data_IF_402718261744
#
_entry.id   IF_402718261744
#
_cell.length_a   1.000
_cell.length_b   1.000
_cell.length_c   1.000
_cell.angle_alpha   90.00
_cell.angle_beta   90.00
_cell.angle_gamma   90.00
#
_symmetry.space_group_name_H-M   'P 1'
#
loop_
_entity.id
_entity.type
_entity.pdbx_description
1 polymer ?
#
# COMPACT_ATOMS: atom_id res chain seq x y z
N UNK A 1 6.53 -39.45 -18.03
CA UNK A 1 6.14 -39.01 -19.08
C UNK A 1 4.82 -38.26 -19.15
N UNK A 2 4.96 -37.23 -19.26
CA UNK A 2 4.24 -36.03 -20.46
C UNK A 2 3.81 -34.76 -19.50
N UNK A 3 4.81 -34.15 -19.94
CA UNK A 3 4.73 -32.33 -19.60
C UNK A 3 3.79 -32.45 -21.26
N UNK A 4 2.49 -31.66 -20.75
CA UNK A 4 1.68 -30.79 -21.01
C UNK A 4 0.60 -29.93 -20.62
N UNK A 5 1.28 -28.45 -20.66
CA UNK A 5 -0.05 -27.68 -20.46
C UNK A 5 0.34 -26.35 -19.46
N UNK A 6 1.51 -25.59 -19.80
CA UNK A 6 1.59 -24.26 -19.65
C UNK A 6 0.81 -23.78 -20.74
N UNK A 7 -0.02 -23.32 -20.06
CA UNK A 7 -0.63 -22.11 -20.79
C UNK A 7 -0.42 -20.98 -20.61
N UNK A 8 0.44 -20.16 -21.95
CA UNK A 8 0.59 -18.47 -22.29
C UNK A 8 -0.69 -18.14 -22.12
N UNK A 9 -0.75 -17.38 -21.31
CA UNK A 9 -1.76 -16.69 -20.77
C UNK A 9 -0.94 -14.83 -22.02
N UNK A 10 -1.46 -14.58 -23.14
CA UNK A 10 -1.03 -13.78 -24.18
C UNK A 10 -1.96 -12.90 -22.99
N UNK A 11 -1.11 -11.69 -22.42
CA UNK A 11 -1.98 -10.82 -21.34
C UNK A 11 -1.70 -10.02 -23.28
N UNK A 12 -3.13 -9.47 -23.53
CA UNK A 12 -2.91 -8.32 -24.54
C UNK A 12 -2.24 -6.98 -23.94
N UNK A 13 -1.55 -6.62 -25.04
CA UNK A 13 -0.43 -5.29 -24.90
C UNK A 13 -1.57 -4.20 -24.97
N UNK A 14 -2.36 -4.43 -23.16
CA UNK A 14 -3.15 -2.81 -23.17
C UNK A 14 -2.28 -2.11 -22.55
N UNK A 15 -1.58 -0.72 -23.47
CA UNK A 15 -1.37 0.25 -23.33
C UNK A 15 -1.25 0.88 -21.73
N UNK A 16 -0.56 1.20 -20.43
CA UNK A 16 -1.12 1.99 -19.67
C UNK A 16 -2.14 3.09 -20.22
N UNK A 17 -2.94 3.81 -19.78
CA UNK A 17 -3.63 5.39 -20.22
C UNK A 17 -2.79 6.17 -20.36
N UNK A 18 -2.29 6.51 -21.27
CA UNK A 18 -1.08 8.16 -21.65
C UNK A 18 -2.07 8.92 -20.56
N UNK A 19 -1.66 8.99 -19.28
CA UNK A 19 -1.68 10.64 -18.97
C UNK A 19 -1.67 11.85 -19.70
N UNK A 20 -2.53 12.08 -21.09
CA UNK A 20 -3.24 13.18 -21.20
C UNK A 20 -2.79 14.07 -20.74
N UNK A 21 -2.03 14.97 -20.36
CA UNK A 21 -1.00 16.69 -19.77
C UNK A 21 -0.31 16.45 -18.73
N UNK A 22 0.32 15.93 -18.57
CA UNK A 22 1.76 15.72 -17.75
C UNK A 22 2.78 15.54 -18.53
N UNK A 23 3.55 16.47 -19.25
CA UNK A 23 5.06 16.58 -20.03
C UNK A 23 5.70 16.10 -18.60
N UNK A 24 6.43 15.42 -17.97
CA UNK A 24 7.46 14.95 -17.57
C UNK A 24 8.67 15.44 -17.56
N UNK A 25 9.04 16.72 -16.55
CA UNK A 25 9.97 17.26 -17.17
C UNK A 25 11.45 16.38 -16.80
N UNK A 26 12.65 16.64 -17.65
CA UNK A 26 13.38 15.89 -17.21
C UNK A 26 14.46 15.71 -15.86
N UNK A 27 13.80 16.06 -14.90
CA UNK A 27 14.26 16.26 -13.46
C UNK A 27 14.30 14.87 -12.74
N UNK A 28 13.54 14.15 -13.07
CA UNK A 28 13.17 12.64 -12.18
C UNK A 28 13.99 11.70 -13.52
N UNK A 29 14.54 10.89 -13.81
CA UNK A 29 14.95 9.61 -14.39
C UNK A 29 13.94 8.15 -13.72
N UNK A 30 12.82 8.76 -13.76
CA UNK A 30 11.92 7.41 -13.56
C UNK A 30 12.00 5.94 -14.58
N UNK A 31 12.45 5.16 -13.95
CA UNK A 31 12.77 3.52 -14.88
C UNK A 31 11.81 2.42 -14.47
N UNK A 32 11.05 2.28 -14.96
CA UNK A 32 10.14 0.86 -14.41
C UNK A 32 10.60 -0.17 -13.96
N UNK A 33 10.46 -0.94 -13.44
CA UNK A 33 10.92 -1.84 -12.21
C UNK A 33 9.64 -3.33 -13.08
N UNK A 34 8.67 -3.11 -13.76
CA UNK A 34 7.82 -4.12 -14.22
C UNK A 34 7.09 -3.61 -14.76
N UNK A 35 5.76 -4.45 -15.97
CA UNK A 35 5.03 -3.63 -17.02
C UNK A 35 4.01 -3.08 -16.37
N UNK A 36 3.40 -3.36 -15.52
CA UNK A 36 2.32 -2.84 -14.07
C UNK A 36 2.60 -2.30 -13.02
N UNK A 37 2.96 -2.62 -12.34
CA UNK A 37 3.68 -1.73 -11.35
C UNK A 37 5.13 -1.24 -10.71
N UNK A 38 5.52 -0.52 -10.35
CA UNK A 38 6.82 -0.42 -9.55
C UNK A 38 7.88 0.67 -10.93
N UNK A 39 8.48 1.07 -10.09
CA UNK A 39 9.90 2.13 -10.78
C UNK A 39 10.60 2.61 -9.33
N UNK A 40 11.73 2.93 -10.58
CA UNK A 40 12.84 3.48 -10.02
C UNK A 40 13.14 4.59 -9.99
N UNK A 41 13.66 5.26 -9.42
CA UNK A 41 14.20 6.82 -9.28
C UNK A 41 15.93 6.79 -8.89
N UNK A 42 16.88 6.65 -10.31
CA UNK A 42 18.55 6.81 -9.26
C UNK A 42 19.19 7.69 -9.38
N UNK A 43 19.76 8.36 -8.00
CA UNK A 43 20.44 9.60 -8.05
C UNK A 43 19.53 10.50 -7.08
N UNK A 44 18.11 10.22 -6.76
CA UNK A 44 17.65 10.77 -5.74
C UNK A 44 18.12 12.04 -5.07
N UNK A 45 17.49 13.20 -5.22
CA UNK A 45 18.29 14.52 -4.72
C UNK A 45 16.60 15.90 -4.63
N UNK A 46 16.58 15.89 -3.70
CA UNK A 46 15.36 16.98 -3.17
C UNK A 46 15.97 18.32 -3.43
N UNK A 47 16.82 18.57 -4.05
CA UNK A 47 17.04 19.97 -4.18
C UNK A 47 16.21 21.61 -3.97
N UNK A 48 16.63 21.92 -2.76
CA UNK A 48 16.10 23.25 -2.86
C UNK A 48 15.61 23.92 -3.39
N UNK A 49 16.02 24.78 -4.86
CA UNK A 49 15.69 24.86 -6.00
C UNK A 49 14.60 24.90 -7.38
N UNK A 50 14.40 23.32 -7.01
CA UNK A 50 13.71 22.82 -7.33
C UNK A 50 12.81 21.87 -7.14
N UNK A 51 12.62 21.86 -5.43
CA UNK A 51 11.75 20.79 -4.72
C UNK A 51 10.14 20.70 -4.97
N UNK A 52 9.76 21.62 -5.10
CA UNK A 52 8.09 22.05 -6.07
C UNK A 52 8.18 20.88 -7.57
N UNK A 53 8.83 20.82 -7.91
CA UNK A 53 8.83 20.01 -9.55
C UNK A 53 9.51 19.17 -9.50
N UNK A 54 10.08 18.70 -8.42
CA UNK A 54 11.02 17.29 -8.54
C UNK A 54 9.81 16.24 -7.42
N UNK A 55 8.97 17.26 -6.49
CA UNK A 55 7.51 16.42 -5.69
C UNK A 55 6.56 16.39 -7.01
N UNK A 56 6.38 17.54 -7.71
CA UNK A 56 5.44 16.97 -8.53
C UNK A 56 5.54 16.02 -9.58
N UNK A 57 6.82 15.48 -10.30
CA UNK A 57 7.04 14.41 -11.14
C UNK A 57 6.92 13.25 -10.18
N UNK A 58 7.63 13.27 -8.76
CA UNK A 58 7.15 12.01 -8.01
C UNK A 58 5.62 11.41 -7.93
N UNK A 59 5.03 12.29 -7.80
CA UNK A 59 3.63 12.50 -7.34
C UNK A 59 3.08 12.01 -8.54
N UNK A 60 3.59 12.11 -9.84
CA UNK A 60 3.11 11.53 -11.34
C UNK A 60 3.40 10.42 -11.83
N UNK A 61 4.94 10.02 -11.17
CA UNK A 61 5.32 9.01 -11.46
C UNK A 61 4.68 8.17 -10.12
N UNK A 62 4.52 8.04 -9.28
CA UNK A 62 3.57 7.40 -8.46
C UNK A 62 2.30 6.99 -8.82
N UNK A 63 1.82 7.74 -9.34
CA UNK A 63 0.06 7.90 -9.91
C UNK A 63 0.58 6.91 -11.29
N UNK A 64 1.74 7.12 -11.87
CA UNK A 64 1.90 6.69 -12.95
C UNK A 64 2.19 4.48 -12.48
N UNK A 65 2.89 4.25 -11.47
CA UNK A 65 3.57 3.67 -11.48
C UNK A 65 3.09 2.74 -10.21
N UNK A 66 2.16 3.13 -9.49
CA UNK A 66 1.43 2.41 -8.13
C UNK A 66 2.89 2.25 -7.09
N UNK A 67 4.18 2.30 -7.25
CA UNK A 67 4.76 2.40 -6.44
C UNK A 67 6.09 2.99 -7.21
N UNK A 68 7.08 3.50 -6.27
CA UNK A 68 8.67 4.27 -6.62
C UNK A 68 9.43 3.67 -5.63
N UNK A 69 10.82 3.26 -5.90
CA UNK A 69 12.00 2.97 -4.97
C UNK A 69 12.63 4.12 -5.25
N UNK A 70 13.47 4.76 -4.40
CA UNK A 70 14.32 5.93 -4.69
C UNK A 70 15.20 5.93 -4.05
N UNK A 71 16.55 5.72 -4.53
CA UNK A 71 17.24 5.66 -4.23
C UNK A 71 18.61 7.31 -3.76
N UNK A 72 17.90 7.10 -2.23
CA UNK A 72 18.61 8.61 -1.73
C UNK A 72 19.21 7.75 -0.43
N UNK A 73 20.18 7.42 -0.57
CA UNK A 73 20.86 7.00 0.65
C UNK A 73 21.27 8.13 1.89
N UNK A 74 21.39 9.36 1.18
CA UNK A 74 21.47 10.93 1.69
C UNK A 74 20.31 11.07 2.33
N UNK A 75 19.06 10.67 2.48
CA UNK A 75 17.74 11.30 2.65
C UNK A 75 17.80 11.85 4.21
N UNK A 76 17.63 13.05 4.43
CA UNK A 76 17.52 13.57 5.92
C UNK A 76 16.02 13.32 6.23
N UNK A 77 15.72 13.77 7.94
CA UNK A 77 14.61 13.38 7.89
C UNK A 77 13.86 14.43 7.53
N UNK A 78 14.21 15.73 7.65
CA UNK A 78 13.85 16.60 6.75
C UNK A 78 13.51 16.86 5.58
N UNK A 79 14.41 16.06 4.78
CA UNK A 79 13.48 15.67 3.54
C UNK A 79 12.87 14.68 3.73
N UNK A 80 12.80 13.66 3.97
CA UNK A 80 11.33 12.53 4.35
C UNK A 80 10.47 13.40 4.59
N UNK A 81 10.39 14.16 5.47
CA UNK A 81 8.91 14.66 6.22
C UNK A 81 8.33 15.81 5.09
N UNK A 82 9.26 16.47 4.37
CA UNK A 82 8.56 17.55 3.19
C UNK A 82 8.24 16.79 1.96
N UNK A 83 8.83 15.27 1.56
CA UNK A 83 8.34 14.27 0.49
C UNK A 83 6.63 14.01 1.38
N UNK A 84 6.82 13.54 2.41
CA UNK A 84 5.59 13.06 2.95
C UNK A 84 4.22 14.07 3.08
N UNK A 85 4.68 15.62 3.71
CA UNK A 85 3.88 16.46 3.16
C UNK A 85 3.10 16.73 2.16
N UNK A 86 4.09 16.68 1.11
CA UNK A 86 3.63 17.06 0.02
C UNK A 86 2.01 16.19 -0.85
N UNK A 87 2.01 14.81 -0.29
CA UNK A 87 1.16 13.89 -0.51
C UNK A 87 -0.27 14.65 0.44
N UNK A 88 0.10 14.93 1.86
CA UNK A 88 -0.99 15.25 2.51
C UNK A 88 -0.50 15.58 4.09
N UNK A 89 -0.94 15.77 5.24
CA UNK A 89 -0.69 15.27 6.50
C UNK A 89 -0.60 14.52 7.04
N UNK A 90 0.94 14.30 7.79
CA UNK A 90 1.86 13.75 8.15
C UNK A 90 1.02 13.41 9.63
N UNK A 91 0.68 12.06 9.63
CA UNK A 91 0.41 12.30 10.88
C UNK A 91 1.17 11.40 12.10
N UNK A 92 0.86 11.40 13.32
CA UNK A 92 1.73 10.72 14.33
C UNK A 92 1.09 9.28 15.33
N UNK A 93 2.25 8.38 14.52
CA UNK A 93 1.72 7.46 15.25
C UNK A 93 1.67 7.08 16.52
N UNK A 94 0.84 6.65 17.49
CA UNK A 94 0.91 7.06 19.07
C UNK A 94 1.68 4.81 19.50
N UNK A 95 1.58 3.92 18.24
CA UNK A 95 1.88 2.95 19.03
C UNK A 95 2.85 2.36 18.48
N UNK A 96 4.25 3.10 17.63
CA UNK A 96 5.16 2.79 17.83
C UNK A 96 6.42 3.81 17.86
N UNK A 97 7.27 3.51 18.42
CA UNK A 97 8.89 4.17 18.29
C UNK A 97 8.81 5.33 17.16
N UNK A 98 9.05 6.86 17.77
CA UNK A 98 9.47 7.65 16.89
C UNK A 98 10.66 8.66 17.08
N UNK A 99 11.23 9.28 15.66
CA UNK A 99 12.33 9.69 15.27
C UNK A 99 12.62 11.11 16.59
N UNK A 100 11.43 11.49 17.31
CA UNK A 100 11.04 12.66 18.20
C UNK A 100 12.16 13.86 17.62
N UNK A 101 12.14 14.94 18.62
CA UNK A 101 12.77 16.55 18.42
C UNK A 101 12.20 16.83 17.02
N UNK A 102 10.70 16.43 16.40
CA UNK A 102 10.36 17.57 15.75
C UNK A 102 10.10 16.91 14.12
N UNK A 103 10.33 15.03 14.50
CA UNK A 103 10.10 14.25 13.55
C UNK A 103 9.15 13.15 14.19
N UNK A 104 8.51 13.42 15.07
CA UNK A 104 7.29 12.49 15.52
C UNK A 104 6.17 11.74 14.78
N UNK A 105 6.78 11.80 13.78
CA UNK A 105 5.43 11.27 12.44
C UNK A 105 5.99 10.16 11.52
N UNK A 106 7.17 10.18 11.89
CA UNK A 106 8.47 9.39 11.48
C UNK A 106 8.75 8.05 12.23
N UNK A 107 7.81 7.06 12.07
CA UNK A 107 7.92 5.52 12.68
C UNK A 107 9.25 4.96 12.62
N UNK A 108 9.59 4.66 13.51
CA UNK A 108 10.83 3.78 13.61
C UNK A 108 10.27 2.19 13.46
N UNK A 109 10.81 1.56 12.60
CA UNK A 109 10.19 0.14 12.70
C UNK A 109 11.35 -0.57 12.55
N UNK A 110 11.59 -1.73 13.46
CA UNK A 110 12.78 -2.34 13.66
C UNK A 110 12.54 -3.88 14.18
N UNK A 111 12.66 -4.59 13.38
CA UNK A 111 12.67 -5.99 12.87
C UNK A 111 13.31 -6.77 14.52
N UNK A 112 14.52 -6.26 14.93
CA UNK A 112 14.52 -6.80 16.32
C UNK A 112 13.80 -6.51 17.54
N UNK A 113 12.60 -5.78 17.27
CA UNK A 113 11.60 -5.27 18.70
C UNK A 113 10.33 -6.33 17.87
N UNK A 114 10.86 -7.10 17.25
CA UNK A 114 9.09 -7.96 16.64
C UNK A 114 8.75 -7.60 15.68
N UNK A 115 9.09 -5.85 14.85
CA UNK A 115 8.02 -5.68 14.06
C UNK A 115 8.17 -6.24 12.44
N UNK A 116 6.95 -6.71 12.19
CA UNK A 116 6.72 -7.57 11.22
C UNK A 116 5.88 -7.22 9.85
N UNK A 117 5.94 -7.92 8.96
CA UNK A 117 4.66 -7.14 7.74
C UNK A 117 5.10 -8.30 7.30
N UNK A 118 4.27 -9.75 7.25
CA UNK A 118 4.34 -11.13 6.36
C UNK A 118 2.99 -11.02 5.86
N UNK A 119 2.20 -10.17 5.93
CA UNK A 119 0.82 -10.00 5.26
C UNK A 119 0.74 -9.23 4.32
N UNK A 120 -0.26 -9.36 3.29
CA UNK A 120 -0.80 -8.38 2.49
C UNK A 120 -1.64 -7.30 3.34
N UNK A 121 -1.41 -6.45 2.91
CA UNK A 121 -2.25 -5.20 3.40
C UNK A 121 -2.36 -4.04 3.30
N UNK A 122 -3.52 -3.36 2.96
CA UNK A 122 -3.00 -1.50 2.84
C UNK A 122 -2.81 -0.95 4.30
N UNK A 123 -2.06 -0.39 4.24
CA UNK A 123 -1.41 0.37 5.87
C UNK A 123 -2.77 1.25 6.05
N UNK A 124 -3.30 0.60 7.45
CA UNK A 124 -4.42 1.78 8.31
C UNK A 124 -6.01 1.73 7.11
N UNK A 125 -5.98 0.71 6.41
CA UNK A 125 -7.66 0.26 6.00
C UNK A 125 -8.27 0.19 6.85
N UNK A 126 -8.52 0.53 7.83
CA UNK A 126 -9.52 0.24 9.09
C UNK A 126 -9.98 1.71 9.67
N UNK A 127 -8.99 2.84 8.83
CA UNK A 127 -9.98 4.13 9.33
C UNK A 127 -10.96 4.53 8.18
N UNK A 128 -11.58 5.95 8.71
CA UNK A 128 -12.61 6.38 7.24
C UNK A 128 -11.59 6.58 6.45
N UNK A 129 -10.69 7.45 6.73
CA UNK A 129 -9.73 7.94 5.86
C UNK A 129 -7.97 7.49 5.73
N UNK A 130 -8.14 6.12 5.00
CA UNK A 130 -6.55 5.70 4.94
C UNK A 130 -5.38 6.31 5.01
N UNK A 131 -4.37 6.65 5.01
CA UNK A 131 -3.30 7.42 4.11
C UNK A 131 -3.49 6.72 2.46
N UNK A 132 -3.33 8.01 1.89
CA UNK A 132 -2.89 8.48 0.36
C UNK A 132 -1.79 7.72 -0.10
N UNK A 133 -0.71 7.73 0.61
CA UNK A 133 0.75 7.27 0.59
C UNK A 133 1.28 7.15 1.72
N UNK A 134 2.26 5.54 1.98
CA UNK A 134 3.13 5.01 2.52
C UNK A 134 4.61 5.64 2.18
N UNK A 135 5.52 5.88 2.48
CA UNK A 135 6.99 6.29 2.71
C UNK A 135 7.54 5.33 3.61
N UNK A 136 8.60 4.42 3.36
CA UNK A 136 9.90 3.94 3.80
C UNK A 136 10.94 4.20 3.18
N UNK A 137 12.07 4.70 4.37
CA UNK A 137 13.14 5.04 4.40
C UNK A 137 14.18 3.84 4.97
N UNK A 138 14.77 2.91 4.06
CA UNK A 138 15.46 2.04 5.11
C UNK A 138 16.84 2.46 5.54
N UNK A 139 17.07 1.61 6.77
CA UNK A 139 18.52 2.34 7.61
C UNK A 139 19.15 0.99 7.54
N UNK A 140 19.00 0.25 7.66
CA UNK A 140 19.58 -0.78 8.01
C UNK A 140 18.47 -2.18 7.04
N UNK A 141 19.53 -2.92 6.27
CA UNK A 141 19.07 -3.86 5.90
C UNK A 141 19.78 -5.14 5.64
N UNK A 142 19.04 -5.91 5.81
CA UNK A 142 19.99 -7.65 5.99
C UNK A 142 20.61 -7.91 4.58
N UNK A 143 22.05 -8.81 4.98
CA UNK A 143 22.34 -9.12 3.40
C UNK A 143 21.68 -10.40 2.84
N UNK A 144 20.27 -10.56 2.78
CA UNK A 144 19.71 -11.48 2.67
C UNK A 144 18.22 -11.20 3.07
N UNK A 145 16.97 -11.56 2.20
CA UNK A 145 16.00 -11.66 2.61
C UNK A 145 15.48 -10.32 3.21
N UNK A 146 14.40 -10.11 3.53
CA UNK A 146 13.53 -8.73 4.26
C UNK A 146 13.40 -7.79 3.40
N UNK A 147 12.66 -8.27 1.95
CA UNK A 147 12.53 -7.64 0.72
C UNK A 147 10.75 -7.27 1.13
N UNK A 148 10.36 -5.83 0.74
CA UNK A 148 9.06 -5.31 1.17
C UNK A 148 9.09 -5.61 -0.64
N UNK A 149 7.66 -5.86 -0.85
CA UNK A 149 6.47 -6.30 -1.79
C UNK A 149 5.32 -5.78 -2.17
N UNK A 150 5.00 -5.19 -3.36
CA UNK A 150 4.11 -4.37 -3.61
C UNK A 150 3.62 -5.65 -4.31
N UNK A 151 1.65 -5.63 -4.14
CA UNK A 151 0.46 -5.82 -5.72
C UNK A 151 -0.19 -4.41 -6.21
N UNK A 152 -0.29 -4.40 -7.41
CA UNK A 152 -1.26 -4.12 -8.25
C UNK A 152 -2.52 -4.26 -7.85
N UNK A 153 -3.27 -4.04 -6.80
CA UNK A 153 -4.93 -4.00 -7.03
C UNK A 153 -5.81 -3.44 -8.16
N UNK A 154 -5.15 -2.16 -8.61
CA UNK A 154 -6.04 -2.20 -10.03
C UNK A 154 -5.38 -3.14 -10.96
N UNK A 155 -4.57 -3.98 -11.27
CA UNK A 155 -4.09 -4.92 -12.31
C UNK A 155 -5.11 -6.06 -12.15
N UNK A 156 -5.28 -6.49 -10.98
CA UNK A 156 -5.96 -7.29 -9.76
C UNK A 156 -7.32 -7.20 -10.23
N UNK A 157 -8.03 -6.00 -10.00
CA UNK A 157 -9.48 -6.09 -10.75
C UNK A 157 -9.67 -6.02 -12.03
N UNK A 158 -8.81 -5.61 -13.24
CA UNK A 158 -8.51 -5.70 -14.24
C UNK A 158 -8.74 -7.30 -14.82
N UNK A 159 -7.74 -8.10 -13.86
CA UNK A 159 -7.69 -9.75 -14.30
C UNK A 159 -8.78 -10.64 -14.07
N UNK A 160 -9.86 -10.08 -13.32
CA UNK A 160 -11.08 -10.21 -12.89
C UNK A 160 -12.07 -10.95 -14.29
N UNK A 161 -12.95 -11.20 -14.31
CA UNK A 161 -14.29 -11.38 -15.20
C UNK A 161 -15.32 -10.55 -15.46
N UNK A 162 -15.41 -9.93 -16.16
CA UNK A 162 -16.58 -8.85 -15.98
C UNK A 162 -17.83 -9.48 -15.02
N UNK A 163 -18.21 -10.17 -15.17
CA UNK A 163 -19.16 -11.48 -14.22
C UNK A 163 -19.14 -10.84 -12.63
N UNK A 164 -17.69 -11.12 -12.93
CA UNK A 164 -17.15 -11.00 -10.97
C UNK A 164 -17.07 -9.26 -11.00
N UNK A 165 -16.28 -8.72 -11.75
CA UNK A 165 -16.45 -7.00 -11.50
C UNK A 165 -17.98 -6.77 -11.20
N UNK A 166 -18.69 -7.08 -11.98
CA UNK A 166 -20.40 -7.12 -11.96
C UNK A 166 -20.73 -7.27 -10.63
N UNK A 167 -20.43 -8.52 -10.25
CA UNK A 167 -20.93 -8.69 -9.05
C UNK A 167 -20.31 -8.34 -7.83
N UNK A 168 -19.55 -7.80 -7.72
CA UNK A 168 -18.55 -6.85 -6.45
C UNK A 168 -18.76 -5.35 -6.47
N UNK A 169 -19.34 -4.95 -7.67
CA UNK A 169 -19.91 -3.40 -7.63
C UNK A 169 -20.62 -3.28 -6.83
N UNK A 170 -20.85 -2.01 -5.85
CA UNK A 170 -21.55 -1.96 -4.65
C UNK A 170 -21.53 -2.72 -3.17
N UNK A 171 -20.55 -3.83 -3.65
CA UNK A 171 -20.47 -4.37 -1.71
C UNK A 171 -19.32 -3.38 -1.27
N UNK A 172 -19.56 -3.64 -0.30
CA UNK A 172 -18.69 -3.35 0.79
C UNK A 172 -18.22 -4.37 1.93
N UNK A 173 -16.98 -3.80 2.41
CA UNK A 173 -16.28 -4.55 3.55
C UNK A 173 -15.78 -4.05 4.67
N UNK A 174 -16.42 -4.87 5.67
CA UNK A 174 -15.59 -4.27 7.15
C UNK A 174 -14.21 -4.28 7.22
N UNK A 175 -13.44 -3.50 7.26
CA UNK A 175 -11.97 -3.47 7.81
C UNK A 175 -11.41 -3.10 9.77
N UNK A 176 -10.82 -3.91 10.27
CA UNK A 176 -10.78 -3.99 11.45
C UNK A 176 -9.28 -4.49 12.01
N UNK A 177 -9.11 -3.37 13.09
CA UNK A 177 -8.11 -3.71 13.67
C UNK A 177 -8.01 -4.22 15.10
N UNK A 178 -9.03 -4.99 14.96
CA UNK A 178 -8.97 -5.95 16.33
C UNK A 178 -8.39 -7.00 15.97
N UNK A 179 -8.46 -8.12 14.92
CA UNK A 179 -8.29 -8.78 14.26
C UNK A 179 -6.39 -9.13 14.66
N UNK A 180 -5.57 -8.61 13.53
CA UNK A 180 -4.60 -8.06 13.89
C UNK A 180 -4.14 -8.27 15.27
N UNK A 181 -4.93 -7.53 16.14
CA UNK A 181 -4.39 -7.10 17.83
C UNK A 181 -4.35 -8.16 18.67
N UNK A 182 -5.49 -9.19 18.46
CA UNK A 182 -5.85 -10.43 18.50
C UNK A 182 -4.63 -11.35 17.97
N UNK A 183 -4.34 -11.28 16.86
CA UNK A 183 -3.17 -12.11 16.87
C UNK A 183 -1.80 -11.89 17.31
N UNK A 184 -1.74 -10.48 17.17
CA UNK A 184 -0.12 -10.08 17.61
C UNK A 184 -0.06 -9.84 18.86
N UNK A 185 -1.33 -10.12 20.32
CA UNK A 185 -1.05 -10.58 21.93
C UNK A 185 -1.03 -12.27 21.74
N UNK A 186 -1.52 -12.81 21.09
CA UNK A 186 -1.23 -14.58 20.92
C UNK A 186 -0.01 -15.00 20.83
N UNK A 187 0.57 -14.22 20.20
CA UNK A 187 2.02 -14.12 19.48
C UNK A 187 2.79 -13.71 20.42
N UNK A 188 2.72 -12.96 21.48
CA UNK A 188 3.54 -12.16 22.25
C UNK A 188 4.16 -10.75 21.70
N UNK A 189 3.88 -10.59 20.53
CA UNK A 189 4.34 -9.51 19.89
C UNK A 189 3.70 -7.97 20.69
N UNK A 190 3.11 -7.95 21.03
CA UNK A 190 2.49 -6.92 21.64
C UNK A 190 1.84 -7.32 23.54
N UNK A 191 1.67 -6.26 24.21
CA UNK A 191 1.72 -6.15 25.43
C UNK A 191 -0.11 -6.40 25.98
N UNK A 192 -0.39 -7.06 27.10
CA UNK A 192 -1.86 -7.19 27.40
C UNK A 192 -2.08 -5.30 27.30
N UNK A 193 -1.51 -4.48 27.77
CA UNK A 193 -1.95 -2.96 28.24
C UNK A 193 -2.10 -2.38 27.00
N UNK A 194 -1.21 -2.43 25.74
CA UNK A 194 -0.72 -2.19 24.34
C UNK A 194 -2.17 -2.71 23.79
N UNK A 195 -2.40 -4.08 23.93
CA UNK A 195 -3.88 -4.50 23.30
C UNK A 195 -5.12 -3.85 23.99
N UNK A 196 -5.29 -3.51 24.88
CA UNK A 196 -6.56 -2.86 25.60
C UNK A 196 -6.34 -1.42 25.12
N UNK A 197 -5.25 -0.54 25.23
CA UNK A 197 -5.05 0.95 24.45
C UNK A 197 -5.74 0.71 22.77
N UNK A 198 -5.55 -0.23 22.05
CA UNK A 198 -5.54 -0.22 20.71
C UNK A 198 -7.03 -0.51 20.19
N UNK A 199 -7.59 -1.86 21.30
CA UNK A 199 -9.19 -2.45 21.23
C UNK A 199 -10.26 -1.39 21.71
N UNK A 200 -9.35 -0.61 22.63
CA UNK A 200 -10.46 0.58 23.11
C UNK A 200 -10.81 1.81 22.05
N UNK A 201 -10.14 1.99 21.12
CA UNK A 201 -10.58 2.97 20.00
C UNK A 201 -10.89 2.28 18.71
N UNK A 202 -12.44 1.98 18.74
CA UNK A 202 -13.22 1.69 17.34
C UNK A 202 -12.32 2.20 16.15
N UNK A 203 -11.60 1.32 15.90
CA UNK A 203 -10.47 1.21 14.64
C UNK A 203 -10.91 0.19 13.68
N UNK A 204 -12.45 0.42 13.25
CA UNK A 204 -13.06 -0.46 12.04
C UNK A 204 -13.54 0.50 11.06
N UNK A 205 -13.85 0.21 9.88
CA UNK A 205 -14.29 1.22 9.14
C UNK A 205 -15.34 -0.10 7.65
N UNK A 206 -15.96 0.33 6.88
CA UNK A 206 -16.98 -0.45 5.80
C UNK A 206 -16.41 0.88 4.93
N UNK A 207 -15.70 -0.03 4.22
CA UNK A 207 -15.14 0.44 2.78
C UNK A 207 -16.31 -0.30 1.70
N UNK A 208 -15.88 0.65 0.48
CA UNK A 208 -16.03 -0.54 -1.30
C UNK A 208 -15.31 -1.44 -1.35
N UNK A 209 -15.68 -2.64 -1.39
CA UNK A 209 -14.46 -3.69 -1.93
C UNK A 209 -14.36 -3.06 -3.30
N UNK A 210 -14.43 -2.44 -4.08
CA UNK A 210 -14.11 -2.06 -5.36
C UNK A 210 -13.86 -0.16 -5.30
N UNK A 211 -13.00 0.05 -5.01
CA UNK A 211 -12.56 1.80 -5.01
C UNK A 211 -12.10 2.03 -6.40
N UNK A 212 -12.32 3.39 -6.87
CA UNK A 212 -12.01 4.58 -7.94
C UNK A 212 -11.12 4.96 -7.36
N UNK A 213 -10.15 4.81 -7.92
CA UNK A 213 -8.43 6.16 -7.86
C UNK A 213 -8.84 7.43 -8.54
N UNK A 214 -8.58 8.18 -7.37
CA UNK A 214 -9.43 10.09 -7.21
C UNK A 214 -9.24 10.26 -8.86
N UNK A 215 -7.35 9.77 -8.89
CA UNK A 215 -6.87 10.86 -10.12
C UNK A 215 -6.64 10.00 -11.16
N UNK A 216 -7.04 9.06 -11.58
CA UNK A 216 -6.49 7.68 -12.78
C UNK A 216 -8.10 7.69 -13.35
N UNK A 217 -9.38 7.49 -12.63
CA UNK A 217 -10.25 6.80 -12.30
C UNK A 217 -10.32 5.39 -12.62
N UNK A 218 -9.33 4.80 -12.37
CA UNK A 218 -9.13 3.23 -12.50
C UNK A 218 -9.55 3.12 -11.16
N UNK A 219 -10.23 1.94 -11.49
CA UNK A 219 -10.84 0.79 -10.48
C UNK A 219 -9.86 0.05 -9.51
N UNK A 220 -9.67 -0.70 -8.62
CA UNK A 220 -9.15 -1.24 -7.60
C UNK A 220 -9.58 -2.11 -6.51
N UNK A 221 -9.83 -3.44 -6.51
CA UNK A 221 -9.68 -4.07 -5.18
C UNK A 221 -9.18 -3.90 -4.13
N UNK A 222 -10.19 -3.08 -3.11
CA UNK A 222 -9.82 -2.62 -1.99
C UNK A 222 -10.25 -3.66 -0.37
N UNK A 223 -9.45 -4.73 -0.15
CA UNK A 223 -9.26 -5.69 0.05
C UNK A 223 -7.84 -6.15 0.96
N UNK A 224 -7.88 -6.80 1.87
CA UNK A 224 -6.24 -6.97 2.67
C UNK A 224 -6.82 -8.50 3.41
N UNK A 225 -6.03 -9.41 3.12
CA UNK A 225 -6.30 -10.67 4.21
C UNK A 225 -6.11 -10.06 6.05
N UNK A 226 -5.36 -9.14 6.17
CA UNK A 226 -5.05 -8.42 7.53
C UNK A 226 -6.22 -7.62 8.21
N UNK A 227 -6.46 -6.78 6.83
CA UNK A 227 -7.46 -6.40 8.04
C UNK A 227 -8.99 -6.31 7.72
N UNK A 228 -9.40 -7.07 5.75
CA UNK A 228 -10.37 -7.06 5.81
C UNK A 228 -10.79 -8.52 6.68
N UNK A 229 -12.40 -8.25 7.40
CA UNK A 229 -13.20 -9.25 8.01
C UNK A 229 -14.47 -9.77 7.52
N UNK A 230 -15.09 -9.26 6.77
CA UNK A 230 -16.59 -9.77 6.03
C UNK A 230 -16.97 -8.48 5.27
N UNK A 231 -17.76 -9.14 4.02
CA UNK A 231 -18.38 -7.99 3.23
C UNK A 231 -19.88 -7.71 3.81
N UNK A 232 -20.40 -7.17 4.22
CA UNK A 232 -21.62 -6.40 4.77
C UNK A 232 -22.53 -7.09 4.20
N UNK A 233 -23.94 -7.18 4.69
CA UNK A 233 -25.00 -7.80 4.24
C UNK A 233 -24.99 -9.03 3.85
N UNK A 234 -23.48 -9.70 3.99
CA UNK A 234 -23.93 -11.66 3.37
C UNK A 234 -23.69 -12.54 4.38
N UNK A 235 -24.12 -13.46 4.54
CA UNK A 235 -24.24 -14.22 5.31
C UNK A 235 -22.41 -14.49 5.54
N UNK A 236 -21.90 -15.27 6.54
CA UNK A 236 -20.89 -15.48 6.87
C UNK A 236 -19.85 -16.53 5.63
N UNK A 237 -20.95 -17.41 5.58
CA UNK A 237 -19.97 -18.67 4.89
C UNK A 237 -19.69 -18.24 3.05
N UNK A 238 -20.61 -17.06 3.02
CA UNK A 238 -21.38 -16.32 0.98
C UNK A 238 -20.08 -15.31 1.36
N UNK A 239 -19.90 -14.56 2.47
CA UNK A 239 -18.88 -13.68 2.72
C UNK A 239 -17.38 -14.53 2.45
N UNK A 240 -16.97 -15.57 3.56
CA UNK A 240 -15.89 -15.98 3.54
C UNK A 240 -15.14 -16.44 1.84
N UNK A 241 -16.67 -17.33 1.29
CA UNK A 241 -15.99 -17.90 -0.23
C UNK A 241 -16.00 -16.62 -1.10
N UNK A 242 -16.48 -15.93 -1.03
CA UNK A 242 -16.01 -14.79 -1.88
C UNK A 242 -14.66 -13.73 -1.86
N UNK A 243 -14.37 -13.84 -0.35
CA UNK A 243 -13.04 -13.30 -0.08
C UNK A 243 -11.65 -14.18 0.37
N UNK A 244 -12.15 -15.56 0.40
CA UNK A 244 -11.07 -16.24 -0.16
C UNK A 244 -10.96 -16.32 -1.13
N UNK A 245 -11.50 -16.18 -2.37
CA UNK A 245 -11.29 -15.92 -3.75
C UNK A 245 -10.61 -14.94 -3.93
N UNK A 246 -11.17 -14.14 -3.71
CA UNK A 246 -10.41 -12.83 -4.26
C UNK A 246 -8.98 -12.61 -3.39
N UNK A 247 -8.59 -12.98 -2.14
CA UNK A 247 -7.44 -13.44 -1.54
C UNK A 247 -6.22 -13.90 -2.24
N UNK A 248 -6.73 -15.35 -2.87
CA UNK A 248 -5.47 -15.98 -3.81
C UNK A 248 -5.72 -15.69 -5.34
N UNK A 249 -6.39 -14.62 -5.46
CA UNK A 249 -6.64 -14.13 -6.79
C UNK A 249 -5.52 -13.35 -7.14
#
# INVERSE_FOLDING_TARGET
>A
MNSKGRRNLHYADSQLPEYKGMTMSSLLKVKPLGPRIGAEVRDFKLAASSKKDILKELEAGLVQHEAIVLHAPDLSPEDHLDIAKHFGEAEVHTYYPNLGKGFEQITIIDSKLGDRADMWHHDESFLPSPPIVTMTHAQVLPPVGGDTCWISMTSAYDALSEKMKQYLEGLQAWHDMNGPMTDALRHNVVTHERYVQVIQKEQRHLHPLVKVHPITGRKALYISPTYTTHIDGLPVSESNAILNFLFSH
#
